data_IF_917381474399
#
_entry.id   IF_917381474399
#
_cell.length_a   1.000
_cell.length_b   1.000
_cell.length_c   1.000
_cell.angle_alpha   90.00
_cell.angle_beta   90.00
_cell.angle_gamma   90.00
#
_symmetry.space_group_name_H-M   'P 1'
#
loop_
_entity.id
_entity.type
_entity.pdbx_description
1 polymer ?
#
# COMPACT_ATOMS: atom_id res chain seq x y z
N UNK A 1 22.74 38.77 -19.99
CA UNK A 1 21.61 38.09 -19.18
C UNK A 1 21.33 37.13 -20.49
N UNK A 2 21.50 36.10 -20.14
CA UNK A 2 20.98 35.19 -20.99
C UNK A 2 19.28 35.08 -20.80
N UNK A 3 18.81 35.09 -21.62
CA UNK A 3 17.28 35.41 -21.81
C UNK A 3 16.90 34.12 -21.50
N UNK A 4 16.43 33.32 -20.32
CA UNK A 4 15.89 31.81 -20.07
C UNK A 4 14.80 32.22 -20.43
N UNK A 5 13.94 32.01 -21.15
CA UNK A 5 12.55 31.05 -21.23
C UNK A 5 12.06 30.69 -19.91
N UNK A 6 11.24 31.64 -19.32
CA UNK A 6 10.61 30.99 -17.92
C UNK A 6 9.84 29.39 -18.42
N UNK A 7 8.88 29.30 -19.67
CA UNK A 7 8.14 28.55 -19.74
C UNK A 7 8.96 27.28 -19.75
N UNK A 8 10.61 26.89 -20.05
CA UNK A 8 12.03 25.94 -20.11
C UNK A 8 11.87 25.23 -18.64
N UNK A 9 11.24 25.46 -17.75
CA UNK A 9 10.98 24.93 -16.41
C UNK A 9 9.59 24.19 -16.59
N UNK A 10 8.99 23.84 -17.24
CA UNK A 10 7.49 23.09 -17.59
C UNK A 10 8.01 22.24 -18.56
N UNK A 11 9.44 22.04 -19.54
CA UNK A 11 9.44 21.09 -20.35
C UNK A 11 9.53 19.57 -19.63
N UNK A 12 9.01 18.70 -20.42
CA UNK A 12 8.71 17.48 -19.66
C UNK A 12 7.87 16.95 -18.48
N UNK A 13 6.49 17.75 -18.24
CA UNK A 13 5.63 18.02 -17.70
C UNK A 13 4.33 17.40 -18.73
N UNK A 14 3.22 16.83 -18.01
CA UNK A 14 1.96 16.53 -18.67
C UNK A 14 0.68 16.87 -17.27
N UNK A 15 0.02 17.17 -17.81
CA UNK A 15 -1.02 17.36 -17.38
C UNK A 15 -2.06 16.25 -16.54
N UNK A 16 -2.11 16.19 -15.58
CA UNK A 16 -3.67 14.91 -15.40
C UNK A 16 -4.83 15.41 -15.82
N UNK A 17 -5.21 14.61 -17.16
CA UNK A 17 -6.85 14.59 -17.52
C UNK A 17 -7.49 15.08 -16.63
N UNK A 18 -7.81 14.14 -15.26
CA UNK A 18 -8.64 14.44 -13.95
C UNK A 18 -8.98 15.67 -13.33
N UNK A 19 -7.72 15.56 -12.88
CA UNK A 19 -7.44 16.83 -11.95
C UNK A 19 -6.81 18.38 -12.30
N UNK A 20 -6.30 18.39 -13.70
CA UNK A 20 -5.19 19.20 -14.01
C UNK A 20 -3.77 19.17 -13.48
N UNK A 21 -3.31 18.52 -12.98
CA UNK A 21 -1.99 18.54 -11.77
C UNK A 21 -0.94 18.31 -12.69
N UNK A 22 0.02 19.38 -12.61
CA UNK A 22 0.91 19.25 -13.75
C UNK A 22 2.04 18.23 -12.74
N UNK A 23 2.71 17.60 -13.57
CA UNK A 23 3.32 15.91 -13.54
C UNK A 23 4.47 15.77 -14.36
N UNK A 24 5.64 15.04 -13.90
CA UNK A 24 6.84 14.45 -14.87
C UNK A 24 5.92 13.65 -15.76
N UNK A 25 6.19 13.60 -16.92
CA UNK A 25 5.81 12.52 -17.93
C UNK A 25 6.38 11.43 -18.29
N UNK A 26 5.61 10.26 -17.83
CA UNK A 26 5.88 8.73 -17.39
C UNK A 26 5.56 8.75 -16.30
N UNK A 27 5.32 9.47 -15.38
CA UNK A 27 4.32 9.17 -13.71
C UNK A 27 3.12 8.36 -14.11
N UNK A 28 3.37 7.19 -13.35
CA UNK A 28 1.76 5.97 -13.52
C UNK A 28 0.77 6.09 -12.82
N UNK A 29 0.73 7.10 -12.15
CA UNK A 29 -0.48 7.63 -10.79
C UNK A 29 -0.15 9.51 -10.73
N UNK A 30 -0.92 10.19 -10.51
CA UNK A 30 -1.22 11.34 -10.28
C UNK A 30 -1.31 11.36 -8.70
N UNK A 31 -0.49 12.49 -8.23
CA UNK A 31 -0.22 12.60 -6.49
C UNK A 31 -1.44 13.11 -5.75
N UNK A 32 -2.01 14.18 -6.88
CA UNK A 32 -3.34 14.73 -6.36
C UNK A 32 -4.16 13.77 -6.57
N UNK A 33 -4.77 13.16 -7.60
CA UNK A 33 -6.32 12.42 -7.32
C UNK A 33 -6.05 11.05 -7.76
N UNK A 34 -4.97 10.69 -7.75
CA UNK A 34 -4.95 9.10 -7.17
C UNK A 34 -5.04 8.41 -8.39
N UNK A 35 -5.29 8.97 -10.35
CA UNK A 35 -5.76 8.09 -10.98
C UNK A 35 -4.41 7.55 -11.69
N UNK A 36 -4.78 6.38 -11.94
CA UNK A 36 -3.65 6.00 -12.85
C UNK A 36 -3.47 6.10 -14.62
N UNK A 37 -2.30 6.59 -15.07
CA UNK A 37 -2.38 6.84 -16.70
C UNK A 37 -1.77 5.73 -17.30
N UNK A 38 -1.40 5.18 -17.12
CA UNK A 38 -0.68 3.54 -17.37
C UNK A 38 -1.29 2.53 -17.18
N UNK A 39 -2.47 1.98 -18.20
CA UNK A 39 -3.36 0.72 -18.48
C UNK A 39 -2.26 -0.66 -18.29
N UNK A 40 -1.55 -0.72 -18.14
CA UNK A 40 -0.14 -1.57 -17.87
C UNK A 40 0.00 -2.54 -16.89
N UNK A 41 -0.31 -1.67 -15.67
CA UNK A 41 -0.38 -1.87 -14.52
C UNK A 41 -2.11 -2.72 -13.98
N UNK A 42 -3.13 -2.56 -14.82
CA UNK A 42 -4.29 -3.05 -15.00
C UNK A 42 -4.78 -3.65 -15.85
N UNK A 43 -3.95 -4.58 -16.32
CA UNK A 43 -3.80 -5.62 -17.16
C UNK A 43 -4.26 -6.62 -16.61
N UNK A 44 -5.50 -7.09 -16.95
CA UNK A 44 -6.09 -8.44 -16.40
C UNK A 44 -4.65 -9.91 -16.42
N UNK A 45 -4.55 -10.16 -15.63
CA UNK A 45 -3.63 -11.13 -15.70
C UNK A 45 -4.28 -12.48 -16.14
N UNK A 46 -4.34 -13.20 -17.62
CA UNK A 46 -4.55 -14.26 -17.69
C UNK A 46 -4.59 -15.45 -16.40
N UNK A 47 -5.40 -15.73 -16.08
CA UNK A 47 -5.38 -16.85 -14.73
C UNK A 47 -4.66 -18.03 -15.40
N UNK A 48 -3.81 -18.58 -14.49
CA UNK A 48 -2.92 -19.78 -14.94
C UNK A 48 -3.77 -20.79 -15.74
N UNK A 49 -3.29 -21.45 -16.30
CA UNK A 49 -4.24 -22.39 -16.97
C UNK A 49 -4.87 -23.90 -16.17
N UNK A 50 -5.83 -23.97 -16.36
CA UNK A 50 -6.63 -25.05 -15.01
C UNK A 50 -5.92 -26.11 -14.86
N UNK A 51 -4.67 -26.47 -16.03
CA UNK A 51 -3.96 -27.90 -15.74
C UNK A 51 -2.69 -27.30 -14.44
N UNK A 52 -2.61 -26.29 -13.99
CA UNK A 52 -1.56 -25.84 -12.78
C UNK A 52 -2.49 -25.97 -11.87
N UNK A 53 -3.78 -26.07 -11.67
CA UNK A 53 -4.37 -26.27 -10.62
C UNK A 53 -3.89 -27.41 -9.32
N UNK A 54 -2.49 -27.28 -8.67
CA UNK A 54 -2.03 -28.47 -8.07
C UNK A 54 -3.49 -29.16 -7.02
N UNK A 55 -3.30 -30.40 -7.64
CA UNK A 55 -4.47 -31.06 -6.97
C UNK A 55 -4.79 -30.79 -5.62
N UNK A 56 -5.51 -29.50 -4.84
CA UNK A 56 -5.56 -29.63 -3.58
C UNK A 56 -6.46 -30.80 -2.95
N UNK A 57 -6.25 -31.81 -2.34
CA UNK A 57 -7.02 -32.86 -1.63
C UNK A 57 -8.00 -31.92 -1.36
N UNK A 58 -9.15 -31.97 -1.51
CA UNK A 58 -10.31 -31.00 -0.61
C UNK A 58 -10.42 -31.96 0.19
N UNK A 59 -10.02 -32.46 1.21
CA UNK A 59 -10.68 -33.46 1.84
C UNK A 59 -11.61 -32.49 2.52
N UNK A 60 -12.72 -33.16 2.56
CA UNK A 60 -14.04 -32.79 2.83
C UNK A 60 -14.17 -32.80 4.29
N UNK A 61 -13.59 -31.91 5.06
CA UNK A 61 -13.92 -31.96 6.46
C UNK A 61 -15.27 -32.38 6.81
N UNK A 62 -16.12 -32.46 7.44
CA UNK A 62 -16.99 -31.88 8.05
C UNK A 62 -17.17 -31.47 9.24
N UNK A 63 -18.09 -29.86 9.10
CA UNK A 63 -18.25 -29.24 10.06
C UNK A 63 -18.35 -29.41 11.71
N UNK A 64 -19.18 -30.85 11.61
CA UNK A 64 -19.15 -30.92 13.41
C UNK A 64 -17.94 -31.35 13.86
N UNK A 65 -16.98 -31.44 13.22
CA UNK A 65 -15.50 -31.88 13.75
C UNK A 65 -15.24 -30.61 14.61
N UNK A 66 -15.04 -29.34 14.27
CA UNK A 66 -14.83 -28.01 14.76
C UNK A 66 -16.03 -27.32 15.59
N UNK A 67 -17.30 -28.34 16.08
CA UNK A 67 -18.19 -28.26 17.14
C UNK A 67 -17.63 -28.23 18.34
N UNK A 68 -18.34 -27.34 19.45
CA UNK A 68 -18.05 -27.62 20.65
C UNK A 68 -18.92 -28.66 21.59
N UNK A 69 -19.49 -29.51 20.98
CA UNK A 69 -20.77 -30.41 20.77
C UNK A 69 -20.03 -31.66 21.85
N UNK A 70 -20.68 -32.05 23.10
CA UNK A 70 -20.08 -33.18 24.00
C UNK A 70 -20.01 -34.77 22.52
N UNK A 71 -20.61 -34.59 21.29
CA UNK A 71 -20.56 -35.67 20.44
C UNK A 71 -19.06 -35.08 19.45
N UNK A 72 -18.43 -33.95 19.63
CA UNK A 72 -17.84 -33.82 18.21
C UNK A 72 -16.38 -34.91 18.63
N UNK A 73 -15.99 -35.63 17.43
CA UNK A 73 -14.84 -36.66 17.91
C UNK A 73 -13.70 -36.30 17.23
N UNK A 74 -12.59 -35.44 17.46
CA UNK A 74 -11.79 -35.00 17.16
C UNK A 74 -11.23 -36.08 15.88
N UNK A 75 -11.04 -35.74 14.48
CA UNK A 75 -9.65 -36.84 13.93
C UNK A 75 -8.77 -37.10 13.61
N UNK A 76 -7.80 -37.98 13.83
CA UNK A 76 -6.34 -37.99 13.58
C UNK A 76 -5.99 -37.41 11.86
N UNK A 77 -5.50 -36.05 12.25
CA UNK A 77 -5.03 -35.58 10.90
C UNK A 77 -3.20 -36.08 10.86
N UNK A 78 -3.24 -36.22 9.79
CA UNK A 78 -1.71 -36.34 9.63
C UNK A 78 -1.16 -35.55 8.93
N UNK A 79 -0.19 -34.55 9.20
CA UNK A 79 0.24 -33.43 8.71
C UNK A 79 1.17 -34.09 7.38
N UNK A 80 1.25 -34.24 6.07
CA UNK A 80 2.38 -34.10 5.36
C UNK A 80 3.07 -32.98 4.81
N UNK A 81 4.23 -33.02 5.71
CA UNK A 81 5.16 -31.84 5.64
C UNK A 81 5.53 -31.38 4.50
N UNK A 82 5.28 -30.72 3.78
CA UNK A 82 5.63 -30.39 2.74
C UNK A 82 6.90 -29.62 2.61
N UNK A 83 7.91 -29.83 1.89
CA UNK A 83 9.25 -29.25 1.79
C UNK A 83 8.81 -28.19 0.66
N UNK A 84 7.96 -27.85 0.38
CA UNK A 84 7.75 -26.58 -0.60
C UNK A 84 7.51 -25.31 0.09
N UNK A 85 8.13 -24.89 1.53
CA UNK A 85 8.05 -24.24 2.11
C UNK A 85 8.72 -23.39 2.02
N UNK A 86 8.73 -22.16 1.73
CA UNK A 86 9.79 -20.90 0.84
C UNK A 86 9.83 -20.30 2.10
N UNK A 87 11.12 -19.50 2.70
CA UNK A 87 11.57 -19.05 3.80
C UNK A 87 10.99 -17.23 3.10
N UNK A 88 10.27 -16.76 4.26
CA UNK A 88 9.82 -15.62 4.06
C UNK A 88 10.91 -14.55 4.50
N UNK A 89 11.24 -14.08 3.17
CA UNK A 89 12.60 -13.10 3.36
C UNK A 89 11.43 -11.70 3.09
N UNK A 90 10.53 -11.04 3.69
CA UNK A 90 9.39 -9.83 3.32
C UNK A 90 9.09 -9.03 4.73
N UNK A 91 9.87 -9.74 5.99
CA UNK A 91 9.27 -9.63 7.32
C UNK A 91 9.79 -7.82 8.08
N UNK A 92 9.82 -7.09 6.66
CA UNK A 92 10.07 -5.91 7.31
C UNK A 92 8.86 -4.97 8.32
N UNK A 93 8.93 -5.86 9.71
CA UNK A 93 8.41 -5.23 10.98
C UNK A 93 9.61 -4.75 11.84
N UNK A 94 10.55 -4.05 10.99
CA UNK A 94 11.45 -2.79 12.48
C UNK A 94 10.31 -1.48 12.23
N UNK A 95 9.47 -1.58 13.35
CA UNK A 95 9.25 -0.13 13.59
C UNK A 95 9.59 0.44 14.04
N UNK A 96 11.31 0.74 14.70
CA UNK A 96 11.82 1.97 15.48
C UNK A 96 12.12 2.73 14.23
N UNK A 97 11.42 4.23 15.24
CA UNK A 97 11.92 5.36 15.22
C UNK A 97 13.37 5.35 15.73
N UNK A 98 14.47 5.79 14.99
CA UNK A 98 15.82 5.85 15.83
C UNK A 98 15.39 7.81 15.85
N UNK A 99 15.30 7.81 17.41
CA UNK A 99 15.30 9.45 17.91
C UNK A 99 16.42 10.18 17.82
N UNK A 100 17.48 9.64 16.92
CA UNK A 100 18.65 10.03 16.89
C UNK A 100 18.77 10.91 15.14
N UNK A 101 17.93 10.13 14.63
CA UNK A 101 17.65 11.08 12.92
C UNK A 101 16.89 12.10 12.59
N UNK A 102 17.55 13.31 13.10
CA UNK A 102 17.46 14.56 13.08
C UNK A 102 16.59 14.52 11.26
N UNK A 103 15.57 14.40 10.91
CA UNK A 103 15.13 14.23 9.82
C UNK A 103 14.88 16.24 9.82
N UNK A 104 15.79 16.90 8.58
CA UNK A 104 16.08 18.01 7.74
C UNK A 104 14.44 18.14 7.54
N UNK A 105 13.25 18.68 8.45
CA UNK A 105 12.08 19.01 7.84
C UNK A 105 12.23 20.34 7.39
N UNK A 106 12.66 20.46 6.20
CA UNK A 106 12.25 21.87 5.24
C UNK A 106 11.76 22.77 6.00
N UNK A 107 12.39 23.98 6.93
CA UNK A 107 11.22 24.71 7.45
C UNK A 107 11.35 25.63 6.87
N UNK A 108 10.46 26.07 5.47
CA UNK A 108 9.88 27.13 5.04
C UNK A 108 9.10 27.78 6.21
N UNK A 109 10.30 28.52 7.01
CA UNK A 109 9.55 29.65 7.97
C UNK A 109 7.55 29.91 7.68
N UNK A 110 7.57 29.14 8.90
CA UNK A 110 6.00 29.64 9.53
C UNK A 110 5.99 30.68 10.16
N UNK A 111 5.39 32.06 9.58
CA UNK A 111 5.24 33.14 10.03
C UNK A 111 4.18 33.21 10.68
N UNK A 112 4.08 33.44 12.21
CA UNK A 112 3.38 33.08 13.20
C UNK A 112 1.77 33.91 12.91
N UNK A 113 0.70 33.32 13.06
CA UNK A 113 -0.52 33.84 12.82
C UNK A 113 -0.91 33.70 14.80
N UNK A 114 -1.43 34.47 15.54
CA UNK A 114 -1.99 34.47 16.44
C UNK A 114 -2.92 33.64 17.02
N UNK A 115 -3.06 32.75 17.78
CA UNK A 115 -4.25 31.73 18.55
C UNK A 115 -4.54 32.72 20.09
N UNK A 116 -5.78 33.24 19.57
CA UNK A 116 -6.77 33.72 20.61
C UNK A 116 -7.15 32.24 21.60
N UNK A 117 -6.84 32.76 22.70
CA UNK A 117 -6.84 31.02 23.71
C UNK A 117 -8.70 31.39 24.38
N UNK A 118 -9.41 31.31 24.16
CA UNK A 118 -10.74 31.09 24.99
C UNK A 118 -10.25 30.16 25.88
N UNK A 119 -10.45 31.32 27.21
CA UNK A 119 -10.26 30.92 28.52
C UNK A 119 -11.64 30.68 29.23
N UNK A 120 -12.45 30.02 29.42
CA UNK A 120 -13.48 29.57 29.81
C UNK A 120 -13.30 29.40 31.65
N UNK A 121 -13.49 30.70 32.17
CA UNK A 121 -13.74 30.57 33.78
C UNK A 121 -14.94 31.81 33.68
N UNK A 122 -15.77 31.22 34.38
CA UNK A 122 -17.32 32.09 34.49
C UNK A 122 -17.74 31.16 35.63
N UNK A 123 -17.70 31.76 36.77
CA UNK A 123 -18.38 31.30 38.30
C UNK A 123 -18.39 30.54 39.24
#
# INVERSE_FOLDING_TARGET
MTDTNPLDSFRGLAACPVCGCLERRGMYRCPECGTFHAGSIMEEREAPPVQMQVEVDEKTIDPSVYSLGPNATIPEESFDESDDVRSWDGGSTDFSFDEDEEFEMSSKSSEALPVDVLLDEDE
#
